data_IF_290002825833
#
_entry.id   IF_290002825833
#
_cell.length_a   1.000
_cell.length_b   1.000
_cell.length_c   1.000
_cell.angle_alpha   90.00
_cell.angle_beta   90.00
_cell.angle_gamma   90.00
#
_symmetry.space_group_name_H-M   'P 1'
#
loop_
_entity.id
_entity.type
_entity.pdbx_description
1 polymer ?
#
# COMPACT_ATOMS: atom_id res chain seq x y z
N UNK A 1 0.89 5.84 9.78
CA UNK A 1 1.75 5.00 9.91
C UNK A 1 1.85 5.27 11.09
N UNK A 2 1.89 3.84 12.80
CA UNK A 2 2.33 4.22 13.84
C UNK A 2 3.30 2.81 14.01
N UNK A 3 4.65 3.85 14.17
CA UNK A 3 5.90 2.37 14.57
C UNK A 3 5.55 2.02 16.08
N UNK A 4 5.78 0.78 15.74
CA UNK A 4 5.55 0.26 17.16
C UNK A 4 7.04 -0.87 16.55
N UNK A 5 7.62 -0.60 18.47
CA UNK A 5 8.66 -1.41 18.81
C UNK A 5 8.45 -2.16 20.42
N UNK A 6 9.24 -3.44 20.30
CA UNK A 6 9.16 -4.08 21.33
C UNK A 6 10.21 -3.43 22.59
N UNK A 7 9.67 -3.28 23.71
CA UNK A 7 10.38 -3.38 25.12
C UNK A 7 11.73 -4.07 25.10
N UNK A 8 10.79 -5.29 25.04
CA UNK A 8 12.11 -6.30 25.37
C UNK A 8 13.17 -6.79 24.61
N UNK A 9 12.75 -6.95 22.81
CA UNK A 9 13.64 -6.75 21.56
C UNK A 9 13.80 -5.72 21.08
N UNK A 10 15.22 -5.28 21.34
CA UNK A 10 15.54 -4.47 20.43
C UNK A 10 15.42 -3.74 18.97
N UNK A 11 15.47 -5.10 18.22
CA UNK A 11 15.41 -5.66 16.86
C UNK A 11 14.17 -5.98 16.59
N UNK A 12 13.29 -6.43 17.51
CA UNK A 12 11.76 -6.26 16.63
C UNK A 12 10.59 -4.69 16.63
N UNK A 13 10.37 -5.00 15.56
CA UNK A 13 9.56 -3.55 14.87
C UNK A 13 8.77 -4.35 14.18
N UNK A 14 7.47 -3.38 14.16
CA UNK A 14 6.52 -3.58 13.59
C UNK A 14 5.85 -2.41 13.16
N UNK A 15 4.81 -1.86 11.79
CA UNK A 15 4.16 -0.90 11.39
C UNK A 15 2.41 -1.21 11.63
N UNK A 16 2.12 -0.29 12.20
CA UNK A 16 0.53 -0.14 12.05
C UNK A 16 0.09 1.26 11.09
N UNK A 17 -0.58 0.65 9.78
CA UNK A 17 -1.31 1.13 9.16
C UNK A 17 -2.58 1.55 9.16
N UNK A 18 -2.97 2.73 9.58
CA UNK A 18 -4.32 2.91 9.94
C UNK A 18 -4.82 3.75 8.91
N UNK A 19 -6.06 3.21 7.97
CA UNK A 19 -6.09 3.90 6.82
C UNK A 19 -8.25 4.32 6.43
N UNK A 20 -8.24 5.44 6.08
CA UNK A 20 -9.95 6.12 5.98
C UNK A 20 -10.55 4.85 5.08
N UNK A 21 -10.23 3.75 3.96
CA UNK A 21 -10.68 3.46 3.33
C UNK A 21 -10.70 1.44 3.73
N UNK A 22 -11.23 1.21 3.46
CA UNK A 22 -11.28 -0.43 3.51
C UNK A 22 -10.44 -1.45 2.77
N UNK A 23 -10.24 -0.60 1.46
CA UNK A 23 -9.57 -0.92 0.18
C UNK A 23 -7.46 -0.73 0.55
N UNK A 24 -7.06 -2.05 1.04
CA UNK A 24 -5.91 -2.04 1.37
C UNK A 24 -5.24 -3.59 1.03
N UNK A 25 -4.31 -3.63 0.78
CA UNK A 25 -3.22 -4.37 0.17
C UNK A 25 -1.80 -4.59 1.04
N UNK A 26 -1.28 -5.70 1.26
CA UNK A 26 0.17 -6.06 1.22
C UNK A 26 0.88 -6.45 0.79
N UNK A 27 1.76 -6.14 -0.64
CA UNK A 27 2.88 -6.47 -1.60
C UNK A 27 2.91 -7.96 -0.93
N UNK A 28 3.00 -8.78 -1.89
CA UNK A 28 4.25 -10.21 -1.50
C UNK A 28 5.46 -9.97 -1.91
N UNK A 29 6.46 -10.92 -1.63
CA UNK A 29 7.77 -10.94 -1.76
C UNK A 29 7.77 -10.42 -3.69
N UNK A 30 7.16 -10.27 -4.30
CA UNK A 30 7.55 -9.80 -5.77
C UNK A 30 7.36 -8.62 -6.09
N UNK A 31 6.71 -7.96 -4.63
CA UNK A 31 6.31 -6.70 -4.71
C UNK A 31 4.93 -6.73 -5.49
N UNK A 32 3.97 -8.07 -6.07
CA UNK A 32 2.55 -8.19 -6.54
C UNK A 32 1.62 -7.77 -5.21
N UNK A 33 0.22 -7.13 -5.50
CA UNK A 33 -0.70 -6.74 -4.84
C UNK A 33 -2.30 -6.79 -6.10
N UNK A 34 -3.06 -6.98 -4.77
CA UNK A 34 -4.43 -7.55 -5.88
C UNK A 34 -5.42 -6.75 -4.23
N UNK A 35 -6.36 -5.95 -5.06
CA UNK A 35 -7.32 -5.40 -4.79
C UNK A 35 -8.64 -5.81 -5.39
N UNK A 36 -9.78 -6.44 -4.60
CA UNK A 36 -10.72 -7.02 -5.69
C UNK A 36 -11.84 -6.11 -5.33
N UNK A 37 -12.87 -6.21 -5.64
CA UNK A 37 -14.40 -5.96 -5.82
C UNK A 37 -14.47 -4.21 -5.50
N UNK A 38 -13.28 -3.39 -6.15
CA UNK A 38 -13.06 -1.81 -6.44
C UNK A 38 -14.45 -1.06 -6.85
N UNK A 39 -15.08 -0.26 -6.60
CA UNK A 39 -16.43 0.65 -7.61
C UNK A 39 -15.27 1.17 -8.83
N UNK A 40 -15.88 0.64 -9.57
CA UNK A 40 -15.74 1.99 -10.66
C UNK A 40 -15.14 3.41 -10.14
N UNK A 41 -14.24 3.59 -10.88
CA UNK A 41 -13.67 5.16 -10.60
C UNK A 41 -12.55 5.53 -10.70
N UNK A 42 -11.92 6.84 -10.24
CA UNK A 42 -10.58 7.36 -10.27
C UNK A 42 -9.98 7.38 -8.58
N UNK A 43 -9.08 6.65 -8.64
CA UNK A 43 -8.75 6.50 -7.22
C UNK A 43 -6.59 7.13 -7.08
N UNK A 44 -6.80 7.98 -6.10
CA UNK A 44 -5.39 8.32 -5.71
C UNK A 44 -4.84 6.94 -4.51
N UNK A 45 -4.00 6.10 -5.00
CA UNK A 45 -3.38 5.03 -4.55
C UNK A 45 -2.09 5.51 -3.58
N UNK A 46 -2.10 5.66 -2.16
CA UNK A 46 -0.98 5.26 -1.34
C UNK A 46 0.31 4.41 -1.15
N UNK A 47 1.10 4.33 -1.77
CA UNK A 47 2.06 3.66 -1.50
C UNK A 47 3.07 3.64 -0.65
N UNK A 48 2.98 2.87 0.70
CA UNK A 48 4.03 2.84 1.64
C UNK A 48 5.08 1.86 1.69
N UNK A 49 6.47 2.24 1.97
CA UNK A 49 7.42 1.19 2.25
C UNK A 49 8.07 2.51 3.15
N UNK A 50 8.79 1.25 4.51
CA UNK A 50 9.70 1.73 5.67
C UNK A 50 10.69 2.44 5.43
N UNK A 51 11.59 1.83 4.53
CA UNK A 51 12.28 3.03 4.13
C UNK A 51 12.38 4.15 2.87
N UNK A 52 11.39 3.87 1.73
CA UNK A 52 11.36 4.50 0.60
C UNK A 52 9.98 5.77 1.23
N UNK A 53 9.34 5.59 2.04
CA UNK A 53 8.75 6.31 2.95
C UNK A 53 6.44 6.04 1.78
N UNK A 54 6.47 7.39 1.61
CA UNK A 54 5.31 7.65 1.17
C UNK A 54 4.99 7.89 -0.46
N UNK A 55 4.24 7.11 -1.51
CA UNK A 55 4.04 7.65 -2.50
C UNK A 55 2.70 7.78 -3.26
N UNK A 56 2.21 8.96 -3.76
CA UNK A 56 0.78 9.16 -4.25
C UNK A 56 0.77 8.96 -5.82
N UNK A 57 -0.03 7.63 -6.39
CA UNK A 57 -0.58 7.57 -7.68
C UNK A 57 -1.81 7.38 -8.10
N UNK A 58 -2.20 7.73 -8.72
CA UNK A 58 -3.36 7.61 -9.59
C UNK A 58 -3.89 6.30 -10.44
N UNK A 59 -4.90 5.86 -9.60
CA UNK A 59 -5.44 4.65 -11.09
C UNK A 59 -6.80 4.95 -11.25
N UNK A 60 -7.13 4.19 -12.46
CA UNK A 60 -8.29 4.34 -13.23
C UNK A 60 -9.21 3.03 -12.99
N UNK A 61 -10.17 2.41 -12.28
CA UNK A 61 -10.67 1.55 -12.27
C UNK A 61 -11.93 1.54 -13.20
N UNK A 62 -12.16 0.66 -13.98
CA UNK A 62 -13.27 0.26 -15.14
C UNK A 62 -14.51 -0.62 -14.92
N UNK A 63 -15.47 -0.64 -15.43
CA UNK A 63 -16.08 -1.91 -14.68
C UNK A 63 -15.63 -3.26 -15.26
N UNK A 64 -16.11 -3.97 -14.08
CA UNK A 64 -15.98 -5.53 -14.54
C UNK A 64 -14.58 -5.51 -15.48
N UNK A 65 -13.63 -5.34 -15.26
CA UNK A 65 -12.35 -5.08 -16.13
C UNK A 65 -11.18 -5.29 -14.79
N UNK A 66 -10.18 -6.04 -15.04
CA UNK A 66 -8.96 -5.78 -14.53
C UNK A 66 -7.95 -4.73 -14.74
N UNK A 67 -7.83 -4.12 -14.00
CA UNK A 67 -6.55 -2.88 -14.16
C UNK A 67 -5.17 -3.71 -13.88
N UNK A 68 -4.61 -3.83 -14.72
CA UNK A 68 -3.03 -3.47 -13.82
C UNK A 68 -2.17 -2.67 -14.14
N UNK A 69 -1.71 -2.60 -12.93
CA UNK A 69 -0.86 -1.18 -12.76
C UNK A 69 0.68 -1.08 -12.36
N UNK A 70 2.05 -0.67 -12.79
CA UNK A 70 3.06 -0.74 -12.49
C UNK A 70 3.56 0.87 -12.11
N UNK A 71 4.36 0.08 -11.00
CA UNK A 71 4.63 1.45 -10.11
C UNK A 71 5.89 1.68 -9.34
N UNK A 72 7.00 2.40 -9.56
CA UNK A 72 8.32 2.59 -9.35
C UNK A 72 8.62 3.25 -7.77
N UNK A 73 8.99 3.11 -6.96
CA UNK A 73 8.88 3.79 -5.76
C UNK A 73 10.71 4.45 -5.67
N UNK A 74 11.01 5.24 -5.64
CA UNK A 74 12.18 5.49 -4.66
C UNK A 74 12.62 6.38 -3.83
N UNK A 75 13.33 6.46 -2.98
CA UNK A 75 13.70 7.19 -1.76
C UNK A 75 13.88 8.42 -1.98
N UNK A 76 13.26 9.39 -1.36
CA UNK A 76 13.12 10.66 -0.62
C UNK A 76 14.61 11.50 -0.89
#
# INVERSE_FOLDING_TARGET
TIAIKCDVHGWMSAYWVATETPYVAVTDASGSFKIADLPPGDYDVELWQEKLGKVMQKASIKPKEETQVGWKMAAK
#
